data_IF_365550016301
#
_entry.id   IF_365550016301
#
_cell.length_a   1.000
_cell.length_b   1.000
_cell.length_c   1.000
_cell.angle_alpha   90.00
_cell.angle_beta   90.00
_cell.angle_gamma   90.00
#
_symmetry.space_group_name_H-M   'P 1'
#
loop_
_entity.id
_entity.type
_entity.pdbx_description
1 polymer ?
#
# COMPACT_ATOMS: atom_id res chain seq x y z
N UNK A 1 -22.78 13.40 10.66
CA UNK A 1 -21.63 12.86 9.73
C UNK A 1 -20.91 13.80 9.15
N UNK A 2 -19.76 13.85 9.62
CA UNK A 2 -18.65 15.11 8.89
C UNK A 2 -18.56 14.14 7.06
N UNK A 3 -18.84 14.97 6.44
CA UNK A 3 -19.06 14.79 4.99
C UNK A 3 -17.84 14.40 4.48
N UNK A 4 -16.55 14.63 5.32
CA UNK A 4 -15.27 14.36 4.70
C UNK A 4 -14.18 13.10 5.37
N UNK A 5 -15.20 12.23 5.81
CA UNK A 5 -14.62 10.50 5.98
C UNK A 5 -15.03 9.56 5.11
N UNK A 6 -13.77 9.51 4.64
CA UNK A 6 -14.46 8.27 3.47
C UNK A 6 -13.88 6.73 4.36
N UNK A 7 -14.19 5.66 3.57
CA UNK A 7 -13.47 4.67 4.00
C UNK A 7 -12.30 3.81 3.06
N UNK A 8 -11.59 4.13 3.73
CA UNK A 8 -10.18 3.34 3.19
C UNK A 8 -10.05 1.75 2.75
N UNK A 9 -9.66 1.06 1.51
CA UNK A 9 -9.25 0.36 1.09
C UNK A 9 -8.05 0.10 1.32
N UNK A 10 -6.95 0.38 0.44
CA UNK A 10 -5.85 -0.11 0.17
C UNK A 10 -4.76 1.37 0.81
N UNK A 11 -3.31 0.93 1.22
CA UNK A 11 -2.52 1.97 1.25
C UNK A 11 -1.94 1.38 -0.39
N UNK A 12 -1.48 2.49 -1.32
CA UNK A 12 -0.69 2.19 -2.49
C UNK A 12 0.85 2.49 -2.45
N UNK A 13 0.50 3.86 -2.04
CA UNK A 13 2.38 4.45 -1.89
C UNK A 13 2.74 4.77 -0.14
N UNK A 14 3.67 5.61 -0.26
CA UNK A 14 3.90 6.79 0.75
C UNK A 14 5.13 7.38 0.03
N UNK A 15 4.93 8.89 0.80
CA UNK A 15 6.30 9.65 0.18
C UNK A 15 6.60 10.47 1.38
N UNK A 16 7.62 10.89 1.65
CA UNK A 16 8.12 11.72 2.95
C UNK A 16 8.66 13.17 2.03
N UNK A 17 7.95 14.15 2.88
CA UNK A 17 7.93 15.47 2.25
C UNK A 17 8.81 16.21 2.52
N UNK A 18 9.91 17.41 2.04
CA UNK A 18 11.14 17.93 2.09
C UNK A 18 11.11 18.16 3.66
N UNK A 19 9.93 19.19 4.24
CA UNK A 19 9.75 19.60 4.98
C UNK A 19 9.16 18.35 6.41
N UNK A 20 9.39 16.96 6.03
CA UNK A 20 9.90 15.86 7.05
C UNK A 20 8.08 15.15 7.09
N UNK A 21 6.60 15.72 6.79
CA UNK A 21 5.60 15.05 6.56
C UNK A 21 5.48 13.94 5.78
N UNK A 22 4.63 12.85 6.64
CA UNK A 22 4.71 11.62 5.82
C UNK A 22 2.80 11.47 4.85
N UNK A 23 3.02 11.32 4.11
CA UNK A 23 1.67 11.25 3.06
C UNK A 23 1.67 9.97 2.22
N UNK A 24 0.26 9.33 2.66
CA UNK A 24 0.19 8.08 1.88
C UNK A 24 -0.38 8.54 0.81
N UNK A 25 -0.56 7.76 -0.03
CA UNK A 25 -1.61 7.17 -1.64
C UNK A 25 -2.48 6.54 -1.22
N UNK A 26 -3.91 7.03 -1.07
CA UNK A 26 -5.06 5.82 -0.60
C UNK A 26 -5.64 5.46 -1.57
N UNK A 27 -6.04 4.04 -1.65
CA UNK A 27 -7.07 3.65 -2.57
C UNK A 27 -8.09 3.74 -1.67
N UNK A 28 -9.74 4.96 -2.06
CA UNK A 28 -10.83 4.41 -1.46
C UNK A 28 -11.54 3.96 -1.87
N UNK A 29 -12.25 3.02 -1.31
CA UNK A 29 -13.27 1.99 -1.37
C UNK A 29 -14.47 2.07 -2.03
N UNK A 30 -14.64 1.96 -3.27
CA UNK A 30 -15.56 1.79 -4.29
C UNK A 30 -15.55 2.64 -5.26
N UNK A 31 -14.09 3.88 -5.34
CA UNK A 31 -14.07 4.58 -6.24
C UNK A 31 -12.71 3.74 -7.32
N UNK A 32 -11.91 3.95 -7.98
CA UNK A 32 -11.17 3.68 -9.15
C UNK A 32 -9.51 3.88 -8.21
N UNK A 33 -8.57 3.63 -8.98
CA UNK A 33 -6.89 4.16 -8.18
C UNK A 33 -6.84 5.09 -8.92
N UNK A 34 -7.64 5.65 -9.96
CA UNK A 34 -6.93 7.05 -10.41
C UNK A 34 -7.74 8.34 -9.49
N UNK A 35 -8.61 7.97 -8.85
CA UNK A 35 -9.22 8.79 -7.91
C UNK A 35 -8.17 8.54 -6.58
N UNK A 36 -7.55 7.68 -6.51
CA UNK A 36 -6.81 8.05 -4.97
C UNK A 36 -6.08 9.40 -5.15
N UNK A 37 -5.90 9.94 -3.75
CA UNK A 37 -5.43 10.66 -3.44
C UNK A 37 -4.14 10.34 -2.44
N UNK A 38 -3.32 11.30 -1.76
CA UNK A 38 -2.39 11.50 -0.94
C UNK A 38 -2.80 12.38 -0.19
N UNK A 39 -3.13 11.59 1.21
CA UNK A 39 -3.19 11.87 2.58
C UNK A 39 -2.17 11.79 3.76
N UNK A 40 -2.39 13.38 4.75
CA UNK A 40 -1.20 12.81 5.50
C UNK A 40 -1.51 11.77 6.42
N UNK A 41 -0.48 11.62 7.27
CA UNK A 41 -0.48 10.88 8.22
C UNK A 41 -1.74 11.04 8.91
N UNK A 42 -2.02 11.51 9.47
CA UNK A 42 -3.04 11.98 10.64
C UNK A 42 -4.15 12.44 9.84
N UNK A 43 -4.43 12.32 8.50
CA UNK A 43 -5.86 11.68 8.30
C UNK A 43 -6.31 10.35 7.94
N UNK A 44 -5.28 9.34 8.00
CA UNK A 44 -5.18 8.32 7.98
C UNK A 44 -5.41 7.29 9.83
N UNK A 45 -7.36 7.34 9.88
CA UNK A 45 -7.21 6.93 11.12
C UNK A 45 -7.38 5.55 11.66
N UNK A 46 -6.78 4.63 10.75
CA UNK A 46 -6.87 3.16 10.85
C UNK A 46 -5.13 2.62 10.48
N UNK A 47 -4.87 2.87 11.68
CA UNK A 47 -3.18 3.16 12.27
C UNK A 47 -2.91 1.52 11.99
N UNK A 48 -3.64 0.52 12.28
CA UNK A 48 -3.09 -1.30 12.04
C UNK A 48 -3.29 -1.29 9.99
N UNK A 49 -3.73 -0.42 9.03
CA UNK A 49 -3.27 -0.08 8.07
C UNK A 49 -2.17 0.24 7.62
N UNK A 50 -1.97 1.53 7.86
CA UNK A 50 -0.50 1.75 8.17
C UNK A 50 0.78 0.98 8.19
N UNK A 51 0.49 -0.21 9.92
CA UNK A 51 1.43 -0.47 10.09
C UNK A 51 1.95 -1.97 9.05
N UNK A 52 0.76 -2.55 8.88
CA UNK A 52 0.42 -3.58 7.82
C UNK A 52 1.30 -2.90 6.32
N UNK A 53 1.16 -1.94 5.74
CA UNK A 53 1.68 -1.22 4.82
C UNK A 53 3.45 -1.19 4.85
N UNK A 54 3.46 -0.61 5.98
CA UNK A 54 4.65 -0.08 6.30
C UNK A 54 6.03 -1.45 6.48
N UNK A 55 5.19 -2.47 7.05
CA UNK A 55 5.68 -3.99 7.28
C UNK A 55 6.31 -4.17 6.18
N UNK A 56 5.00 -4.73 5.21
CA UNK A 56 5.04 -5.50 3.78
C UNK A 56 6.50 -4.49 2.91
N UNK A 57 6.11 -2.97 2.99
CA UNK A 57 6.96 -2.70 2.20
C UNK A 57 8.47 -2.28 3.13
N UNK A 58 8.89 -2.70 4.72
CA UNK A 58 10.05 -2.89 4.91
C UNK A 58 10.60 -4.50 4.58
N UNK A 59 9.73 -5.60 4.40
CA UNK A 59 9.61 -6.94 4.10
C UNK A 59 10.62 -6.40 2.65
N UNK A 60 9.56 -5.82 1.90
CA UNK A 60 10.18 -6.13 0.33
C UNK A 60 11.60 -5.64 0.29
N UNK A 61 12.01 -4.43 0.76
CA UNK A 61 13.19 -3.93 1.19
C UNK A 61 14.67 -4.82 1.93
N UNK A 62 14.01 -5.65 2.23
CA UNK A 62 15.03 -6.65 3.18
C UNK A 62 14.70 -8.07 2.36
N UNK A 63 14.25 -8.42 1.51
CA UNK A 63 14.22 -9.29 0.47
C UNK A 63 15.56 -9.37 -0.40
N UNK A 64 16.69 -10.19 0.15
CA UNK A 64 17.64 -10.11 -1.09
C UNK A 64 17.37 -10.01 -2.58
N UNK A 65 17.85 -9.05 -3.13
CA UNK A 65 17.79 -9.78 -4.56
C UNK A 65 17.45 -10.97 -5.03
N UNK A 66 18.34 -11.80 -4.27
CA UNK A 66 18.18 -13.17 -4.76
C UNK A 66 16.75 -14.28 -4.39
N UNK A 67 16.60 -14.05 -3.47
CA UNK A 67 14.55 -14.34 -3.14
C UNK A 67 13.80 -13.52 -3.55
N UNK A 68 13.91 -12.10 -3.82
CA UNK A 68 13.29 -11.58 -4.70
C UNK A 68 13.00 -12.00 -5.81
N UNK A 69 13.83 -12.59 -6.86
CA UNK A 69 13.76 -12.87 -7.74
C UNK A 69 13.34 -14.39 -7.79
N UNK A 70 13.32 -14.91 -6.85
CA UNK A 70 12.84 -16.36 -6.06
C UNK A 70 11.55 -16.41 -6.31
N UNK A 71 11.14 -15.28 -5.36
CA UNK A 71 9.77 -14.79 -5.02
C UNK A 71 8.85 -14.50 -5.85
N UNK A 72 9.56 -13.79 -7.38
CA UNK A 72 8.89 -13.80 -8.30
C UNK A 72 8.40 -14.61 -9.39
N UNK A 73 9.44 -15.81 -9.22
CA UNK A 73 9.24 -16.85 -10.16
C UNK A 73 8.38 -17.31 -9.54
N UNK A 74 8.20 -17.73 -8.11
CA UNK A 74 7.17 -18.61 -7.75
C UNK A 74 5.96 -18.01 -8.08
N UNK A 75 5.72 -16.88 -8.02
CA UNK A 75 4.35 -16.13 -7.87
C UNK A 75 4.00 -16.11 -9.34
N UNK A 76 4.66 -15.39 -10.62
CA UNK A 76 4.45 -16.36 -11.88
C UNK A 76 3.84 -17.57 -11.95
N UNK A 77 4.57 -18.56 -11.23
CA UNK A 77 3.93 -19.61 -11.79
C UNK A 77 2.79 -20.39 -10.87
N UNK A 78 2.36 -19.94 -9.62
CA UNK A 78 1.07 -19.66 -9.33
C UNK A 78 0.21 -19.26 -9.65
N UNK A 79 0.07 -18.30 -10.27
CA UNK A 79 -0.47 -17.16 -10.85
C UNK A 79 -1.02 -18.07 -12.45
N UNK A 80 0.07 -18.60 -13.10
CA UNK A 80 -0.53 -19.68 -13.84
C UNK A 80 -1.66 -21.06 -13.76
N UNK A 81 -1.39 -21.62 -12.50
CA UNK A 81 -1.87 -22.08 -11.68
C UNK A 81 -3.48 -22.24 -11.18
N UNK A 82 -3.29 -20.84 -11.44
CA UNK A 82 -4.84 -20.28 -10.53
C UNK A 82 -5.75 -20.31 -11.84
N UNK A 83 -5.56 -20.02 -13.06
CA UNK A 83 -6.30 -20.04 -14.45
C UNK A 83 -6.48 -21.31 -14.81
N UNK A 84 -6.17 -22.65 -14.59
CA UNK A 84 -6.14 -24.06 -14.73
C UNK A 84 -7.40 -24.81 -13.66
#
# INVERSE_FOLDING_TARGET
MDDDIYVVEKILNKRILENGEVEYFIKWFGYTEDEATWEPEENVFCKDLIRLYEQTVNINENINDECRLLIFQILSELEDLAET
#
